data_IF_593070945032
#
_entry.id   IF_593070945032
#
_cell.length_a   1.000
_cell.length_b   1.000
_cell.length_c   1.000
_cell.angle_alpha   90.00
_cell.angle_beta   90.00
_cell.angle_gamma   90.00
#
_symmetry.space_group_name_H-M   'P 1'
#
loop_
_entity.id
_entity.type
_entity.pdbx_description
1 polymer ?
#
# COMPACT_ATOMS: atom_id res chain seq x y z
N UNK A 1 -52.34 15.31 23.56
CA UNK A 1 -51.99 15.84 22.10
C UNK A 1 -50.22 16.48 21.99
N UNK A 2 -50.50 17.91 23.22
CA UNK A 2 -49.00 18.51 23.06
C UNK A 2 -48.10 17.37 23.26
N UNK A 3 -48.09 16.26 24.49
CA UNK A 3 -47.53 15.75 25.06
C UNK A 3 -46.71 14.61 23.72
N UNK A 4 -47.10 14.53 23.01
CA UNK A 4 -47.37 13.39 21.91
C UNK A 4 -46.22 13.78 20.90
N UNK A 5 -46.95 15.17 20.70
CA UNK A 5 -45.75 15.93 19.79
C UNK A 5 -44.19 16.26 20.56
N UNK A 6 -44.58 16.53 21.41
CA UNK A 6 -42.84 16.52 22.06
C UNK A 6 -42.20 15.56 22.27
N UNK A 7 -42.47 14.40 22.14
CA UNK A 7 -42.05 12.70 22.75
C UNK A 7 -41.64 12.41 21.20
N UNK A 8 -42.55 13.06 19.72
CA UNK A 8 -42.25 12.48 18.44
C UNK A 8 -40.94 13.47 18.24
N UNK A 9 -40.76 15.05 18.43
CA UNK A 9 -39.26 15.39 18.33
C UNK A 9 -38.32 15.30 18.55
N UNK A 10 -38.24 14.89 20.26
CA UNK A 10 -37.04 14.01 21.00
C UNK A 10 -36.48 12.84 20.24
N UNK A 11 -37.47 12.01 19.52
CA UNK A 11 -37.36 10.69 19.24
C UNK A 11 -36.70 10.95 18.11
N UNK A 12 -37.05 12.04 17.09
CA UNK A 12 -36.66 12.61 15.83
C UNK A 12 -35.04 13.09 16.02
N UNK A 13 -35.24 14.00 16.79
CA UNK A 13 -33.44 14.89 17.07
C UNK A 13 -32.40 13.32 17.44
N UNK A 14 -33.07 12.56 18.16
CA UNK A 14 -31.85 11.24 19.11
C UNK A 14 -31.04 11.03 17.75
N UNK A 15 -32.40 10.37 16.89
CA UNK A 15 -31.87 9.30 15.92
C UNK A 15 -31.40 9.88 14.59
N UNK A 16 -31.79 11.36 14.10
CA UNK A 16 -30.51 12.30 13.47
C UNK A 16 -29.10 12.00 13.74
N UNK A 17 -29.10 12.76 15.76
CA UNK A 17 -27.91 12.82 16.32
C UNK A 17 -27.38 11.17 15.70
N UNK A 18 -27.49 10.47 16.33
CA UNK A 18 -26.96 8.61 16.30
C UNK A 18 -26.12 8.75 15.60
N UNK A 19 -27.86 8.92 13.88
CA UNK A 19 -27.10 8.01 12.37
C UNK A 19 -26.45 9.52 12.09
N UNK A 20 -25.88 10.83 12.36
CA UNK A 20 -24.61 11.45 12.22
C UNK A 20 -23.55 11.21 13.03
N UNK A 21 -23.35 10.65 14.05
CA UNK A 21 -22.34 9.74 14.97
C UNK A 21 -21.87 8.76 14.07
N UNK A 22 -22.89 8.21 13.89
CA UNK A 22 -22.43 6.66 13.30
C UNK A 22 -22.14 6.66 11.46
N UNK A 23 -22.40 7.67 10.95
CA UNK A 23 -21.55 7.93 9.83
C UNK A 23 -20.26 8.45 9.88
N UNK A 24 -19.84 9.45 10.72
CA UNK A 24 -18.83 9.71 11.32
C UNK A 24 -18.14 8.72 11.57
N UNK A 25 -18.35 8.32 12.52
CA UNK A 25 -17.55 7.20 13.22
C UNK A 25 -16.81 6.18 11.70
N UNK A 26 -17.65 5.59 10.79
CA UNK A 26 -17.76 4.94 9.96
C UNK A 26 -16.83 5.71 8.72
N UNK A 27 -16.95 7.04 8.47
CA UNK A 27 -15.99 7.90 7.45
C UNK A 27 -14.43 7.60 8.09
N UNK A 28 -14.44 8.02 9.59
CA UNK A 28 -13.28 8.13 10.35
C UNK A 28 -12.57 6.87 10.52
N UNK A 29 -13.17 5.39 10.87
CA UNK A 29 -12.77 4.20 10.54
C UNK A 29 -11.79 4.07 9.14
N UNK A 30 -13.00 4.24 8.28
CA UNK A 30 -12.57 4.03 6.40
C UNK A 30 -11.08 4.95 6.12
N UNK A 31 -10.88 6.35 6.55
CA UNK A 31 -9.92 7.09 6.47
C UNK A 31 -8.81 6.23 7.39
N UNK A 32 -8.67 6.02 8.29
CA UNK A 32 -7.97 5.49 9.23
C UNK A 32 -7.43 3.83 8.92
N UNK A 33 -7.95 3.19 7.82
CA UNK A 33 -8.13 2.09 7.80
C UNK A 33 -7.31 2.10 5.84
N UNK A 34 -7.99 3.43 5.15
CA UNK A 34 -6.85 3.76 4.21
C UNK A 34 -5.53 4.31 4.81
N UNK A 35 -5.24 5.31 5.40
CA UNK A 35 -4.21 5.64 5.80
C UNK A 35 -3.32 4.27 6.21
N UNK A 36 -3.87 3.05 7.33
CA UNK A 36 -2.90 2.24 7.65
C UNK A 36 -2.49 1.53 6.46
N UNK A 37 -3.43 1.22 5.30
CA UNK A 37 -3.39 0.16 4.05
C UNK A 37 -1.84 0.84 3.18
N UNK A 38 -2.02 2.54 2.97
CA UNK A 38 -0.98 3.38 2.25
C UNK A 38 0.46 3.01 3.12
N UNK A 39 0.37 3.20 4.44
CA UNK A 39 1.66 3.06 5.54
C UNK A 39 1.74 2.14 5.24
N UNK A 40 1.46 0.76 5.30
CA UNK A 40 2.45 -0.50 4.89
C UNK A 40 2.48 -0.86 3.32
N UNK A 41 1.56 0.06 2.21
CA UNK A 41 2.10 -0.13 0.89
C UNK A 41 3.89 0.38 0.58
N UNK A 42 3.61 1.65 1.36
CA UNK A 42 5.35 2.09 1.58
C UNK A 42 6.57 1.75 2.11
N UNK A 43 6.07 0.92 3.19
CA UNK A 43 7.07 0.40 3.38
C UNK A 43 7.42 -0.95 2.82
N UNK A 44 6.68 -1.96 1.95
CA UNK A 44 6.88 -2.69 1.18
C UNK A 44 7.43 -2.45 -0.14
N UNK A 45 7.06 -1.27 -0.68
CA UNK A 45 8.34 -0.80 -1.57
C UNK A 45 9.13 -0.62 -1.55
N UNK A 46 9.54 0.37 -0.27
CA UNK A 46 10.75 0.54 0.51
C UNK A 46 11.52 -0.43 0.61
N UNK A 47 11.36 -1.89 0.66
CA UNK A 47 11.86 -3.14 0.97
C UNK A 47 12.53 -3.61 -0.09
N UNK A 48 11.23 -3.16 -1.36
CA UNK A 48 11.51 -3.87 -2.70
C UNK A 48 12.93 -2.75 -3.70
N UNK A 49 12.81 -1.78 -3.11
CA UNK A 49 14.05 -1.21 -3.98
C UNK A 49 15.50 -1.60 -3.24
N UNK A 50 15.45 -1.71 -1.72
CA UNK A 50 16.38 -2.57 -1.27
C UNK A 50 17.06 -3.71 -1.49
N UNK A 51 16.35 -4.69 -1.96
CA UNK A 51 16.05 -5.74 -2.53
C UNK A 51 16.92 -5.67 -4.09
N UNK A 52 15.72 -4.62 -4.59
CA UNK A 52 16.49 -4.76 -6.22
C UNK A 52 18.38 -4.12 -6.41
N UNK A 53 18.36 -3.23 -5.34
CA UNK A 53 19.54 -2.56 -5.46
C UNK A 53 20.72 -3.84 -4.83
N UNK A 54 20.09 -4.78 -4.18
CA UNK A 54 21.49 -5.97 -3.49
C UNK A 54 21.47 -6.66 -4.77
N UNK A 55 20.32 -6.89 -5.60
CA UNK A 55 20.34 -8.34 -6.26
C UNK A 55 21.01 -7.79 -7.82
N UNK A 56 21.13 -6.55 -8.29
CA UNK A 56 21.68 -5.60 -8.93
C UNK A 56 23.62 -5.70 -8.97
N UNK A 57 23.39 -5.23 -7.91
CA UNK A 57 24.86 -5.48 -7.53
C UNK A 57 25.62 -6.65 -7.51
N UNK A 58 25.06 -7.98 -6.50
CA UNK A 58 25.16 -9.18 -6.79
C UNK A 58 25.31 -9.70 -8.68
N UNK A 59 24.31 -9.29 -9.23
CA UNK A 59 24.22 -9.92 -10.50
C UNK A 59 25.97 -8.88 -11.46
N UNK A 60 25.98 -7.44 -11.02
CA UNK A 60 27.36 -7.17 -11.69
C UNK A 60 28.04 -7.70 -11.22
N UNK A 61 28.76 -7.74 -9.86
CA UNK A 61 29.87 -9.04 -9.56
C UNK A 61 30.14 -10.22 -9.78
N UNK A 62 28.58 -10.62 -10.02
CA UNK A 62 28.90 -12.39 -10.59
C UNK A 62 29.08 -12.23 -11.63
N UNK A 63 28.89 -11.07 -12.76
CA UNK A 63 28.63 -10.91 -14.55
C UNK A 63 30.38 -10.30 -14.40
N UNK A 64 31.01 -9.93 -13.36
CA UNK A 64 32.33 -10.01 -13.55
C UNK A 64 32.55 -11.48 -13.20
N UNK A 65 32.48 -12.13 -12.68
CA UNK A 65 33.20 -13.54 -12.03
C UNK A 65 33.25 -14.30 -13.22
N UNK A 66 34.35 -15.16 -13.86
CA UNK A 66 33.98 -16.17 -14.98
C UNK A 66 34.31 -17.47 -14.37
N UNK A 67 33.74 -17.71 -12.80
CA UNK A 67 33.62 -18.94 -12.12
C UNK A 67 32.10 -19.79 -12.77
N UNK A 68 31.98 -21.07 -13.13
CA UNK A 68 31.62 -22.09 -13.35
C UNK A 68 30.45 -21.86 -12.17
N UNK A 69 30.56 -22.22 -11.10
CA UNK A 69 29.36 -21.54 -9.63
C UNK A 69 28.47 -19.88 -10.11
N UNK A 70 29.16 -18.89 -10.40
CA UNK A 70 28.66 -17.78 -10.55
C UNK A 70 28.08 -17.60 -11.68
N UNK A 71 28.58 -18.73 -13.17
CA UNK A 71 27.50 -18.85 -14.11
C UNK A 71 26.05 -19.44 -13.90
N UNK A 72 25.66 -20.18 -12.85
CA UNK A 72 24.28 -20.47 -12.82
C UNK A 72 23.80 -19.27 -11.50
N UNK A 73 24.43 -19.32 -10.80
CA UNK A 73 24.19 -17.65 -10.20
C UNK A 73 23.54 -16.02 -10.67
N UNK A 74 24.59 -16.25 -11.65
CA UNK A 74 24.61 -15.31 -12.86
C UNK A 74 23.24 -15.31 -13.94
N UNK A 75 22.49 -16.68 -14.55
CA UNK A 75 21.37 -17.08 -14.94
C UNK A 75 20.43 -17.09 -14.07
N UNK A 76 20.35 -17.66 -12.11
CA UNK A 76 19.68 -17.51 -11.66
C UNK A 76 19.18 -15.52 -11.42
N UNK A 77 19.82 -14.83 -11.31
CA UNK A 77 19.71 -13.58 -10.93
C UNK A 77 19.90 -12.86 -12.44
N UNK A 78 19.67 -13.03 -13.87
CA UNK A 78 19.41 -12.53 -14.31
C UNK A 78 17.80 -13.03 -15.00
N UNK A 79 17.50 -14.00 -14.56
CA UNK A 79 16.06 -14.71 -14.35
C UNK A 79 15.34 -13.90 -13.67
N UNK A 80 16.00 -13.24 -12.49
CA UNK A 80 15.09 -12.87 -11.24
C UNK A 80 14.92 -11.13 -11.10
N UNK A 81 15.69 -10.77 -12.31
CA UNK A 81 16.17 -9.24 -12.92
C UNK A 81 15.06 -9.01 -13.76
N UNK A 82 14.34 -9.18 -14.17
CA UNK A 82 13.32 -9.27 -15.35
C UNK A 82 11.67 -9.12 -14.46
N UNK A 83 11.43 -10.11 -13.29
CA UNK A 83 10.47 -9.41 -12.62
C UNK A 83 11.08 -8.38 -11.63
N UNK A 84 12.11 -8.30 -11.23
CA UNK A 84 12.22 -7.23 -10.33
C UNK A 84 12.26 -5.98 -11.05
N UNK A 85 12.92 -5.46 -12.18
CA UNK A 85 12.65 -4.06 -12.99
C UNK A 85 11.09 -4.15 -13.30
N UNK A 86 10.49 -5.07 -13.74
CA UNK A 86 8.91 -5.11 -13.67
C UNK A 86 8.23 -4.78 -12.66
N UNK A 87 8.74 -4.97 -11.70
CA UNK A 87 8.15 -4.68 -9.65
C UNK A 87 8.54 -3.13 -9.56
N UNK A 88 9.73 -3.27 -10.03
CA UNK A 88 9.92 -1.26 -9.80
C UNK A 88 9.45 -0.16 -10.74
N UNK A 89 9.62 -0.71 -11.66
CA UNK A 89 8.40 0.30 -12.87
C UNK A 89 7.34 0.09 -12.59
N UNK A 90 6.75 -1.20 -12.12
CA UNK A 90 5.03 -0.85 -11.40
C UNK A 90 5.03 0.22 -10.20
N UNK A 91 5.82 -0.45 -9.33
CA UNK A 91 5.89 0.97 -8.11
C UNK A 91 5.94 2.51 -8.68
N UNK A 92 6.88 2.55 -9.38
CA UNK A 92 7.20 4.06 -9.89
C UNK A 92 5.95 4.26 -11.07
N UNK A 93 5.12 3.90 -11.68
CA UNK A 93 4.52 4.40 -12.26
C UNK A 93 3.42 4.69 -11.39
N UNK A 94 3.08 3.22 -10.52
CA UNK A 94 2.32 3.65 -9.67
C UNK A 94 2.00 5.04 -8.38
N UNK A 95 3.53 5.46 -7.95
CA UNK A 95 3.96 6.72 -7.54
C UNK A 95 3.80 7.87 -8.53
N UNK A 96 3.94 8.11 -9.49
CA UNK A 96 4.15 8.96 -10.16
C UNK A 96 2.40 9.23 -10.77
N UNK A 97 1.11 8.53 -10.75
CA UNK A 97 0.13 8.64 -11.12
C UNK A 97 -0.50 8.81 -9.67
N UNK A 98 -0.08 8.47 -8.35
CA UNK A 98 -0.30 8.85 -7.50
C UNK A 98 -0.63 10.98 -7.04
N UNK A 99 0.72 11.39 -7.35
CA UNK A 99 1.45 12.41 -7.49
C UNK A 99 0.96 13.33 -8.26
N UNK A 100 0.48 12.92 -9.27
CA UNK A 100 0.11 13.64 -10.97
C UNK A 100 -1.29 13.93 -10.37
#
# INVERSE_FOLDING_TARGET
MLTTITTATTTATTTATTTAATTAATTAATTAATAAAISQAALFGAIGVVVLIALLIAKELLSASENDKARLLSRVTSVAINPLLFAFLTIVIVKVVEVL
#
